data_IF_499368507124
#
_entry.id   IF_499368507124
#
_cell.length_a   1.000
_cell.length_b   1.000
_cell.length_c   1.000
_cell.angle_alpha   90.00
_cell.angle_beta   90.00
_cell.angle_gamma   90.00
#
_symmetry.space_group_name_H-M   'P 1'
#
loop_
_entity.id
_entity.type
_entity.pdbx_description
1 polymer ?
#
# COMPACT_ATOMS: atom_id res chain seq x y z
N UNK A 1 24.66 4.56 12.11
CA UNK A 1 23.31 4.13 11.22
C UNK A 1 21.82 5.29 11.90
N UNK A 2 21.90 5.08 13.19
CA UNK A 2 20.73 5.81 13.66
C UNK A 2 20.33 7.52 13.64
N UNK A 3 21.75 7.72 13.42
CA UNK A 3 21.81 9.40 13.20
C UNK A 3 21.35 9.79 11.85
N UNK A 4 21.66 9.18 10.66
CA UNK A 4 21.30 9.53 9.12
C UNK A 4 20.02 9.47 9.38
N UNK A 5 19.12 8.57 9.84
CA UNK A 5 17.58 8.01 10.20
C UNK A 5 17.06 9.22 10.82
N UNK A 6 17.56 9.52 11.97
CA UNK A 6 17.07 10.92 12.89
C UNK A 6 17.02 12.34 11.67
N UNK A 7 18.22 12.19 11.04
CA UNK A 7 18.16 13.26 10.22
C UNK A 7 17.32 13.79 8.87
N UNK A 8 17.32 12.54 8.30
CA UNK A 8 16.36 12.31 7.37
C UNK A 8 14.74 12.04 8.06
N UNK A 9 14.54 12.23 8.99
CA UNK A 9 12.88 12.11 9.50
C UNK A 9 13.14 13.89 9.87
N UNK A 10 13.85 14.59 10.33
CA UNK A 10 13.60 16.17 10.12
C UNK A 10 13.77 16.52 9.32
N UNK A 11 14.71 16.03 7.60
CA UNK A 11 13.77 16.53 6.60
C UNK A 11 12.47 16.66 6.47
N UNK A 12 12.00 15.21 6.71
CA UNK A 12 10.58 14.55 6.11
C UNK A 12 9.40 15.62 6.91
N UNK A 13 9.70 16.15 8.48
CA UNK A 13 8.67 17.27 9.25
C UNK A 13 8.82 18.16 7.85
N UNK A 14 9.71 18.71 7.95
CA UNK A 14 9.65 20.34 6.67
C UNK A 14 8.97 19.94 5.95
N UNK A 15 8.87 18.87 5.60
CA UNK A 15 7.99 19.04 4.01
C UNK A 15 7.22 17.93 4.12
N UNK A 16 6.44 17.61 5.33
CA UNK A 16 5.64 16.77 5.32
C UNK A 16 3.77 16.71 4.94
N UNK A 17 3.48 16.33 4.18
CA UNK A 17 2.39 16.64 3.51
C UNK A 17 0.85 16.87 4.21
N UNK A 18 0.93 16.69 5.85
CA UNK A 18 0.19 17.10 7.03
C UNK A 18 0.25 18.60 7.26
N UNK A 19 1.57 19.36 6.63
CA UNK A 19 2.24 20.88 7.07
C UNK A 19 0.85 21.69 6.12
N UNK A 20 0.68 23.11 6.39
CA UNK A 20 0.13 24.30 6.01
C UNK A 20 0.88 24.10 4.45
N UNK A 21 0.13 23.83 3.30
CA UNK A 21 0.80 23.77 1.94
C UNK A 21 1.83 25.11 1.99
N UNK A 22 1.52 26.28 1.85
CA UNK A 22 2.91 26.88 2.06
C UNK A 22 4.27 26.97 2.66
N UNK A 23 4.37 26.62 3.71
CA UNK A 23 5.44 26.35 4.97
C UNK A 23 5.87 25.12 4.08
N UNK A 24 5.75 23.46 3.59
CA UNK A 24 5.61 23.16 2.66
C UNK A 24 6.42 23.36 1.50
N UNK A 25 6.03 24.33 0.53
CA UNK A 25 6.79 24.62 -0.14
C UNK A 25 7.90 25.59 -0.30
N UNK A 26 7.57 26.13 0.95
CA UNK A 26 8.97 27.15 1.19
C UNK A 26 10.17 26.24 1.71
N UNK A 27 9.71 25.40 2.55
CA UNK A 27 10.85 24.50 2.78
C UNK A 27 11.22 23.78 1.53
N UNK A 28 11.08 23.35 0.68
CA UNK A 28 11.05 22.56 -0.59
C UNK A 28 11.57 23.39 -1.78
N UNK A 29 11.39 24.39 -1.36
CA UNK A 29 12.21 25.08 -2.56
C UNK A 29 13.52 25.88 -2.08
N UNK A 30 14.15 25.99 -0.54
CA UNK A 30 15.31 25.72 0.72
C UNK A 30 15.93 24.64 0.20
N UNK A 31 16.06 23.52 0.38
CA UNK A 31 15.75 22.38 0.24
C UNK A 31 16.44 22.36 -1.30
N UNK A 32 15.69 22.66 -2.70
CA UNK A 32 16.76 22.70 -3.53
C UNK A 32 17.66 23.68 -3.81
N UNK A 33 17.73 24.79 -3.45
CA UNK A 33 18.48 25.90 -3.41
C UNK A 33 19.71 25.80 -2.88
N UNK A 34 19.72 25.18 -0.95
CA UNK A 34 20.93 24.86 -1.14
C UNK A 34 21.33 23.20 -1.22
N UNK A 35 21.14 22.41 -2.55
CA UNK A 35 21.00 21.56 -2.84
C UNK A 35 21.31 20.06 -2.35
N UNK A 36 20.48 20.67 -1.05
CA UNK A 36 20.25 18.93 -0.66
C UNK A 36 18.99 18.00 -0.98
N UNK A 37 18.59 18.25 -1.85
CA UNK A 37 18.01 17.57 -3.03
C UNK A 37 18.77 16.88 -3.87
N UNK A 38 19.90 17.18 -4.44
CA UNK A 38 20.54 16.85 -5.34
C UNK A 38 21.69 15.44 -4.71
N UNK A 39 22.20 16.26 -3.12
CA UNK A 39 23.18 15.52 -2.13
C UNK A 39 22.00 14.11 -1.84
N UNK A 40 20.88 14.03 -1.88
CA UNK A 40 19.90 12.98 -1.34
C UNK A 40 19.06 11.70 -2.35
N UNK A 41 19.70 12.51 -3.80
CA UNK A 41 19.56 11.62 -5.16
C UNK A 41 21.10 10.94 -5.42
N UNK A 42 22.06 11.46 -5.19
CA UNK A 42 23.10 10.91 -5.45
C UNK A 42 23.70 9.55 -3.90
N UNK A 43 22.65 10.24 -3.64
CA UNK A 43 22.90 9.38 -2.17
C UNK A 43 22.32 7.92 -2.71
N UNK A 44 20.86 8.18 -3.42
CA UNK A 44 20.13 7.08 -3.76
C UNK A 44 20.54 6.45 -5.03
N UNK A 45 21.64 6.81 -5.23
CA UNK A 45 22.58 6.18 -6.78
C UNK A 45 23.55 5.25 -5.84
N UNK A 46 23.89 5.55 -5.12
CA UNK A 46 25.33 4.99 -4.40
C UNK A 46 25.11 3.54 -4.13
N UNK A 47 25.95 2.72 -4.03
CA UNK A 47 26.19 1.61 -4.39
C UNK A 47 26.35 0.69 -2.82
N UNK A 48 26.45 0.02 -1.82
CA UNK A 48 26.84 -0.13 -0.40
C UNK A 48 25.99 0.23 0.43
N UNK A 49 24.87 0.97 0.08
CA UNK A 49 23.75 1.86 1.60
C UNK A 49 23.06 1.10 1.82
N UNK A 50 22.55 0.92 2.95
CA UNK A 50 22.11 -0.23 4.11
C UNK A 50 20.20 -0.39 3.92
N UNK A 51 19.36 -1.06 2.87
CA UNK A 51 18.42 -1.21 2.78
C UNK A 51 17.50 -0.11 3.56
N UNK A 52 17.21 -0.13 5.00
CA UNK A 52 16.88 0.99 5.95
C UNK A 52 17.06 2.30 5.20
N UNK A 53 18.75 2.72 5.21
CA UNK A 53 18.95 4.20 4.90
C UNK A 53 18.51 4.49 3.51
N UNK A 54 18.34 3.35 2.24
CA UNK A 54 17.71 3.75 1.03
C UNK A 54 16.27 3.56 1.01
N UNK A 55 15.33 3.01 1.70
CA UNK A 55 14.23 3.30 2.07
C UNK A 55 13.93 4.61 2.47
N UNK A 56 14.03 4.79 3.94
CA UNK A 56 14.21 6.36 4.21
C UNK A 56 14.53 7.65 3.37
N UNK A 57 15.97 7.16 2.71
CA UNK A 57 16.30 8.32 1.68
C UNK A 57 14.91 8.22 0.30
N UNK A 58 14.62 7.35 -0.10
CA UNK A 58 13.58 8.02 -0.84
C UNK A 58 12.28 8.13 -0.82
N UNK A 59 11.77 8.53 0.61
CA UNK A 59 10.30 8.54 1.29
C UNK A 59 10.88 9.92 1.32
N UNK A 60 11.98 10.37 1.68
CA UNK A 60 12.55 11.90 2.08
C UNK A 60 12.37 12.49 0.39
N UNK A 61 13.16 11.63 -0.17
CA UNK A 61 13.54 12.47 -1.76
C UNK A 61 11.88 12.25 -2.21
N UNK A 62 11.00 11.97 -2.44
CA UNK A 62 9.47 11.70 -2.23
C UNK A 62 8.69 12.76 -2.14
N UNK A 63 8.87 13.20 -0.44
CA UNK A 63 8.14 14.28 0.00
C UNK A 63 8.78 15.55 0.13
N UNK A 64 10.38 16.00 -0.41
CA UNK A 64 10.78 16.73 -0.68
C UNK A 64 10.44 17.39 -2.61
N UNK A 65 10.24 16.45 -3.23
CA UNK A 65 9.35 16.53 -4.64
C UNK A 65 8.05 16.75 -4.81
N UNK A 66 7.43 16.06 -4.36
CA UNK A 66 5.86 16.15 -4.04
C UNK A 66 5.11 17.29 -4.74
N UNK A 67 4.28 18.02 -5.42
CA UNK A 67 3.97 19.12 -5.77
C UNK A 67 4.66 20.02 -6.46
N UNK A 68 6.38 19.80 -6.23
CA UNK A 68 6.73 20.74 -6.80
C UNK A 68 7.48 21.02 -7.57
N UNK A 69 6.88 21.22 -8.97
CA UNK A 69 7.67 21.54 -9.85
C UNK A 69 9.04 21.40 -10.54
N UNK A 70 9.88 22.23 -9.94
CA UNK A 70 10.91 22.64 -10.00
C UNK A 70 11.77 21.30 -9.49
N UNK A 71 11.40 20.88 -8.36
CA UNK A 71 12.10 19.12 -7.36
C UNK A 71 11.51 18.62 -8.36
N UNK A 72 10.13 17.95 -8.81
CA UNK A 72 10.42 17.19 -10.09
C UNK A 72 10.80 16.98 -11.39
N UNK A 73 11.50 18.40 -11.98
CA UNK A 73 11.73 18.56 -13.33
C UNK A 73 13.36 18.38 -12.99
N UNK A 74 13.90 18.78 -11.39
CA UNK A 74 15.23 18.19 -11.18
C UNK A 74 15.17 16.55 -11.45
N UNK A 75 14.27 16.08 -10.32
CA UNK A 75 14.58 14.35 -10.47
C UNK A 75 14.05 13.54 -11.34
N UNK A 76 13.69 14.43 -12.64
CA UNK A 76 13.43 13.35 -13.88
C UNK A 76 14.59 13.49 -14.82
N UNK A 77 15.55 14.19 -14.14
CA UNK A 77 17.05 14.56 -15.35
C UNK A 77 18.13 13.38 -14.52
N UNK A 78 17.63 13.02 -13.45
CA UNK A 78 18.75 12.30 -12.29
C UNK A 78 18.78 11.23 -13.26
N UNK A 79 19.87 10.57 -13.48
CA UNK A 79 20.64 9.26 -13.76
C UNK A 79 21.57 8.50 -12.89
N UNK A 80 21.39 7.22 -13.05
CA UNK A 80 22.14 6.43 -12.30
C UNK A 80 23.34 5.79 -12.89
N UNK A 81 24.77 5.78 -12.11
CA UNK A 81 26.06 5.69 -12.25
C UNK A 81 26.07 4.08 -13.26
N UNK A 82 25.09 3.83 -14.06
CA UNK A 82 25.00 2.82 -14.78
C UNK A 82 26.08 3.16 -16.25
N UNK A 83 26.28 2.38 -17.25
CA UNK A 83 26.86 2.13 -18.25
C UNK A 83 25.96 1.10 -19.27
N UNK A 84 25.28 1.57 -20.31
CA UNK A 84 25.13 3.57 -20.17
C UNK A 84 23.51 3.69 -19.06
N UNK A 85 24.10 5.13 -18.82
CA UNK A 85 23.40 5.56 -17.91
C UNK A 85 22.02 5.41 -18.15
N UNK A 86 21.12 5.52 -16.78
CA UNK A 86 19.86 4.99 -16.63
C UNK A 86 18.47 6.07 -15.74
N UNK A 87 17.81 6.74 -16.42
CA UNK A 87 17.05 7.59 -15.52
C UNK A 87 16.59 7.34 -14.33
N UNK A 88 16.81 7.87 -12.95
CA UNK A 88 16.14 7.60 -11.70
C UNK A 88 15.36 6.85 -11.82
N UNK A 89 13.75 7.33 -12.64
CA UNK A 89 12.52 7.05 -12.53
C UNK A 89 12.92 5.31 -13.10
N UNK A 90 13.68 5.11 -13.77
CA UNK A 90 13.38 3.62 -14.59
C UNK A 90 13.70 2.70 -13.69
N UNK A 91 14.87 3.16 -12.65
CA UNK A 91 15.87 2.40 -11.92
C UNK A 91 14.70 2.03 -10.58
N UNK A 92 14.25 3.12 -10.41
CA UNK A 92 13.05 3.16 -9.15
C UNK A 92 11.93 2.17 -9.93
N UNK A 93 11.13 2.66 -10.89
CA UNK A 93 10.08 1.57 -11.05
C UNK A 93 11.19 -0.33 -11.77
N UNK A 94 12.40 -0.46 -11.95
CA UNK A 94 12.90 -1.83 -11.79
C UNK A 94 12.98 -2.63 -10.21
N UNK A 95 12.96 -1.71 -9.27
CA UNK A 95 13.52 -2.07 -8.12
C UNK A 95 12.00 -2.24 -7.31
N UNK A 96 10.70 -1.44 -7.80
CA UNK A 96 9.36 -1.89 -7.30
C UNK A 96 9.03 -2.65 -7.69
N UNK A 97 9.13 -3.65 -8.92
CA UNK A 97 8.16 -4.72 -9.85
C UNK A 97 9.37 -6.05 -9.36
N UNK A 98 10.37 -5.85 -8.47
CA UNK A 98 11.45 -6.71 -8.23
C UNK A 98 10.91 -7.24 -7.06
N UNK A 99 10.06 -9.06 -7.12
CA UNK A 99 10.56 -9.45 -5.98
C UNK A 99 10.95 -9.75 -5.09
N UNK A 100 12.62 -9.79 -5.49
CA UNK A 100 13.77 -9.60 -4.89
C UNK A 100 13.63 -8.71 -3.76
N UNK A 101 13.29 -7.70 -4.32
CA UNK A 101 13.57 -6.21 -3.17
C UNK A 101 13.03 -6.61 -2.12
N UNK A 102 13.15 -5.90 -0.82
CA UNK A 102 12.49 -5.88 0.49
C UNK A 102 11.12 -4.72 0.04
N UNK A 103 10.03 -5.64 0.57
CA UNK A 103 8.39 -4.83 0.92
C UNK A 103 8.61 -3.48 1.14
N UNK A 104 9.30 -3.14 2.38
CA UNK A 104 9.18 -1.54 2.29
C UNK A 104 10.01 -0.54 1.68
N UNK A 105 10.91 -0.95 0.80
CA UNK A 105 11.84 -0.51 0.02
C UNK A 105 10.35 -0.07 -1.27
N UNK A 106 10.09 -1.57 -1.94
CA UNK A 106 8.67 -1.05 -3.09
C UNK A 106 8.25 -0.28 -2.48
N UNK A 107 7.14 0.09 -1.50
CA UNK A 107 6.42 0.81 -1.06
C UNK A 107 6.78 2.11 -1.10
N UNK A 108 8.27 1.84 -0.67
CA UNK A 108 8.94 3.85 -0.74
C UNK A 108 8.76 4.04 -2.30
N UNK A 109 9.22 3.41 -3.01
CA UNK A 109 9.59 3.46 -4.51
C UNK A 109 8.47 4.02 -4.93
N UNK A 110 7.17 3.25 -4.86
CA UNK A 110 5.83 3.95 -5.37
C UNK A 110 5.27 4.96 -4.84
N UNK A 111 5.67 5.15 -3.94
CA UNK A 111 5.29 6.30 -2.77
C UNK A 111 6.41 7.67 -3.84
N UNK A 112 7.38 7.29 -3.82
CA UNK A 112 8.51 8.26 -4.70
C UNK A 112 7.53 8.40 -5.96
N UNK A 113 7.44 7.56 -6.49
CA UNK A 113 6.90 7.28 -7.83
C UNK A 113 5.65 8.07 -7.70
N UNK A 114 4.81 8.18 -7.29
CA UNK A 114 3.26 8.90 -6.82
C UNK A 114 3.83 10.14 -6.65
N UNK A 115 5.01 10.46 -6.15
CA UNK A 115 5.32 12.37 -5.60
C UNK A 115 5.72 12.53 -6.68
N UNK A 116 6.32 11.81 -7.49
CA UNK A 116 6.78 12.36 -8.84
C UNK A 116 5.95 13.06 -9.74
N UNK A 117 4.89 12.08 -9.85
CA UNK A 117 4.13 12.70 -10.66
C UNK A 117 2.72 13.17 -10.21
N UNK A 118 2.28 13.76 -8.90
CA UNK A 118 1.18 14.27 -7.98
C UNK A 118 1.50 15.97 -8.45
N UNK A 119 0.39 16.12 -9.03
CA UNK A 119 0.26 17.60 -9.87
C UNK A 119 1.41 17.64 -11.23
N UNK A 120 1.68 17.10 -11.58
CA UNK A 120 2.75 16.84 -12.27
C UNK A 120 2.20 16.17 -14.27
N UNK A 121 1.14 17.02 -14.59
CA UNK A 121 1.22 17.10 -16.34
C UNK A 121 2.15 16.39 -17.33
N UNK A 122 3.09 17.00 -17.06
CA UNK A 122 4.43 16.63 -17.67
C UNK A 122 5.10 15.45 -17.31
N UNK A 123 5.40 15.17 -16.12
CA UNK A 123 5.47 13.80 -15.93
C UNK A 123 4.56 12.75 -16.07
N UNK A 124 3.21 13.02 -16.42
CA UNK A 124 2.58 11.96 -16.64
C UNK A 124 2.43 11.70 -18.05
N UNK A 125 2.22 13.27 -18.50
CA UNK A 125 2.84 12.74 -20.11
C UNK A 125 4.06 11.74 -20.76
N UNK A 126 4.90 12.03 -20.05
CA UNK A 126 6.24 11.61 -20.42
C UNK A 126 5.84 9.93 -20.15
N UNK A 127 5.69 9.62 -18.57
CA UNK A 127 5.07 8.18 -18.48
C UNK A 127 4.54 7.49 -19.39
N UNK A 128 3.31 7.95 -19.80
CA UNK A 128 2.37 7.43 -20.71
C UNK A 128 2.61 7.33 -22.21
N UNK A 129 3.21 8.57 -22.70
CA UNK A 129 4.10 8.43 -23.90
C UNK A 129 5.05 6.97 -24.14
N UNK A 130 5.52 6.27 -22.88
CA UNK A 130 6.65 5.68 -23.23
C UNK A 130 5.46 4.15 -23.61
N UNK A 131 4.25 3.90 -23.59
CA UNK A 131 3.20 3.03 -23.24
C UNK A 131 2.87 2.84 -24.73
N UNK A 132 3.14 4.22 -25.91
CA UNK A 132 2.57 4.16 -26.92
C UNK A 132 3.16 4.00 -28.07
N UNK A 133 2.76 3.39 -29.16
CA UNK A 133 3.68 3.28 -30.64
C UNK A 133 4.56 4.17 -30.60
N UNK A 134 5.16 4.40 -30.42
CA UNK A 134 6.67 5.51 -31.04
C UNK A 134 7.34 4.89 -33.05
N UNK A 135 7.33 5.58 -33.64
CA UNK A 135 7.53 5.02 -35.18
C UNK A 135 9.64 4.83 -35.08
N UNK A 136 10.00 4.92 -33.40
CA UNK A 136 11.12 4.67 -33.36
C UNK A 136 11.44 3.89 -32.42
N UNK A 137 11.93 2.52 -32.61
CA UNK A 137 11.89 1.50 -31.72
C UNK A 137 13.18 1.57 -31.25
N UNK A 138 13.38 2.53 -30.22
CA UNK A 138 14.79 2.69 -29.50
C UNK A 138 15.09 0.97 -28.87
N UNK A 139 15.56 0.10 -29.71
CA UNK A 139 15.03 -1.40 -28.95
C UNK A 139 15.93 -1.67 -28.09
N UNK A 140 16.85 -1.16 -27.65
CA UNK A 140 17.48 -1.11 -26.52
C UNK A 140 17.36 -0.51 -24.84
N UNK A 141 16.62 0.06 -24.63
CA UNK A 141 16.20 0.68 -23.65
C UNK A 141 15.18 0.34 -22.72
N UNK A 142 15.19 -0.73 -21.30
CA UNK A 142 14.34 -0.55 -20.80
C UNK A 142 13.20 0.87 -20.51
N UNK A 143 11.86 0.76 -20.85
CA UNK A 143 10.85 1.90 -20.92
C UNK A 143 10.39 1.70 -19.48
N UNK A 144 9.61 2.98 -19.23
CA UNK A 144 8.89 3.08 -17.60
C UNK A 144 7.19 2.24 -18.26
N UNK A 145 6.95 2.46 -19.32
CA UNK A 145 6.24 1.48 -19.80
C UNK A 145 6.15 0.33 -19.72
N UNK A 146 7.40 -0.41 -20.34
CA UNK A 146 7.85 -1.59 -20.60
C UNK A 146 7.49 -2.20 -19.09
N UNK A 147 8.13 -1.90 -18.36
CA UNK A 147 8.34 -1.97 -16.60
C UNK A 147 7.14 -1.70 -15.66
N UNK A 148 5.99 -0.81 -16.05
CA UNK A 148 4.88 -1.08 -15.70
C UNK A 148 4.27 -2.16 -16.39
N UNK A 149 4.13 -2.24 -17.62
CA UNK A 149 3.43 -3.43 -17.99
C UNK A 149 3.80 -4.78 -17.27
N UNK A 150 5.12 -5.07 -17.34
CA UNK A 150 5.60 -6.13 -17.27
C UNK A 150 5.17 -6.62 -15.32
N UNK A 151 5.21 -5.44 -14.73
CA UNK A 151 4.67 -5.72 -13.22
C UNK A 151 3.19 -5.72 -13.10
N UNK A 152 2.29 -5.02 -14.52
CA UNK A 152 0.75 -5.46 -14.19
C UNK A 152 0.76 -6.61 -14.51
N UNK A 153 1.17 -7.85 -15.38
CA UNK A 153 0.87 -8.93 -16.13
C UNK A 153 1.82 -9.65 -15.52
N UNK A 154 2.76 -9.60 -14.17
CA UNK A 154 3.47 -10.44 -13.50
C UNK A 154 2.64 -11.45 -12.90
N UNK A 155 3.37 -12.66 -12.74
CA UNK A 155 3.22 -13.59 -11.67
C UNK A 155 2.92 -13.01 -10.22
N UNK A 156 3.50 -11.94 -9.86
CA UNK A 156 3.45 -11.22 -8.54
C UNK A 156 2.44 -10.02 -7.85
N UNK A 157 1.61 -10.89 -7.21
CA UNK A 157 0.04 -9.70 -6.99
C UNK A 157 0.46 -8.20 -6.44
N UNK A 158 1.88 -8.39 -5.89
CA UNK A 158 2.07 -6.89 -5.24
C UNK A 158 2.51 -6.00 -6.22
N UNK A 159 3.01 -6.76 -7.82
CA UNK A 159 4.14 -6.08 -8.84
C UNK A 159 2.58 -5.70 -9.22
N UNK A 160 1.46 -6.43 -9.64
CA UNK A 160 0.19 -5.91 -9.93
C UNK A 160 0.02 -4.62 -9.52
N UNK A 161 -0.43 -4.72 -8.06
CA UNK A 161 -0.97 -4.16 -6.77
C UNK A 161 -0.05 -2.35 -7.54
N UNK A 162 1.37 -2.40 -7.17
CA UNK A 162 1.95 -1.59 -7.49
C UNK A 162 1.91 -0.85 -8.85
N UNK A 163 2.09 -1.64 -9.92
CA UNK A 163 1.60 -1.43 -11.08
C UNK A 163 0.60 -0.59 -11.58
N UNK A 164 -0.21 -1.11 -11.02
CA UNK A 164 -2.01 -0.66 -11.40
C UNK A 164 -1.85 0.84 -10.66
N UNK A 165 -1.48 0.88 -9.38
CA UNK A 165 -1.36 2.45 -8.56
C UNK A 165 -0.69 2.90 -9.16
N UNK A 166 0.74 2.63 -9.73
CA UNK A 166 1.23 3.41 -10.39
C UNK A 166 0.88 4.17 -11.72
N UNK A 167 -0.23 2.97 -12.55
CA UNK A 167 -1.20 3.36 -13.19
C UNK A 167 -2.22 4.46 -13.30
N UNK A 168 -2.52 4.78 -11.95
CA UNK A 168 -3.90 5.37 -11.45
C UNK A 168 -3.08 7.30 -11.56
N UNK A 169 -2.05 6.73 -10.83
CA UNK A 169 -1.43 7.83 -10.39
C UNK A 169 -1.09 8.64 -12.15
N UNK A 170 -0.53 7.88 -13.07
CA UNK A 170 -0.29 8.99 -14.13
C UNK A 170 -1.21 9.00 -14.71
N UNK A 171 -2.84 8.55 -14.84
CA UNK A 171 -4.26 9.16 -14.97
C UNK A 171 -4.49 10.24 -14.19
N UNK A 172 -4.01 10.12 -13.30
CA UNK A 172 -5.13 11.19 -12.05
C UNK A 172 -5.37 12.45 -12.94
N UNK A 173 -6.79 12.46 -12.67
CA UNK A 173 -7.21 14.15 -13.23
C UNK A 173 -6.76 14.29 -14.59
N UNK A 174 -6.46 13.53 -15.51
CA UNK A 174 -6.01 13.68 -16.83
C UNK A 174 -6.55 13.16 -17.97
N UNK A 175 -7.52 14.00 -18.49
CA UNK A 175 -8.46 13.08 -19.51
C UNK A 175 -7.59 13.05 -20.39
N UNK A 176 -6.89 13.37 -21.18
CA UNK A 176 -6.66 13.51 -22.05
C UNK A 176 -5.49 12.24 -22.19
N UNK A 177 -4.86 12.15 -21.06
CA UNK A 177 -3.97 10.70 -21.03
C UNK A 177 -4.53 9.39 -20.79
N UNK A 178 -5.83 9.36 -20.47
CA UNK A 178 -6.76 8.48 -20.28
C UNK A 178 -7.27 8.14 -21.80
N UNK A 179 -7.38 8.98 -22.80
CA UNK A 179 -7.92 8.88 -24.04
C UNK A 179 -6.73 8.31 -24.65
N UNK A 180 -5.58 8.91 -24.12
CA UNK A 180 -4.36 8.38 -25.33
C UNK A 180 -4.34 6.84 -24.91
N UNK A 181 -4.08 6.52 -23.51
CA UNK A 181 -3.52 4.92 -23.05
C UNK A 181 -4.75 3.83 -23.62
N UNK A 182 -6.02 4.10 -23.95
CA UNK A 182 -7.05 3.47 -25.08
C UNK A 182 -6.35 2.84 -26.35
N UNK A 183 -5.23 3.63 -26.70
CA UNK A 183 -4.40 3.31 -28.20
C UNK A 183 -3.38 2.00 -27.72
N UNK A 184 -3.22 1.83 -26.34
CA UNK A 184 -2.18 0.82 -26.06
C UNK A 184 -2.60 -0.43 -26.75
N UNK A 185 -1.73 -1.42 -27.85
CA UNK A 185 -1.88 -2.24 -27.44
C UNK A 185 -0.77 -3.36 -27.08
N UNK A 186 -1.31 -4.78 -26.92
CA UNK A 186 -0.32 -5.92 -26.34
C UNK A 186 0.04 -6.38 -27.41
N UNK A 187 1.11 -7.04 -27.43
CA UNK A 187 1.49 -8.32 -28.36
C UNK A 187 0.87 -9.84 -27.05
N UNK A 188 0.22 -10.62 -28.33
CA UNK A 188 -0.63 -11.58 -27.78
C UNK A 188 0.59 -13.26 -27.86
N UNK A 189 1.47 -12.76 -28.87
CA UNK A 189 1.44 -13.76 -29.19
C UNK A 189 2.01 -14.01 -30.92
N UNK A 190 2.77 -14.56 -31.75
CA UNK A 190 2.80 -15.02 -33.06
C UNK A 190 1.66 -15.39 -33.70
N UNK A 191 1.43 -14.69 -34.21
CA UNK A 191 -0.19 -15.18 -35.45
C UNK A 191 -1.41 -15.02 -34.34
N UNK A 192 -1.46 -14.21 -32.78
CA UNK A 192 -2.84 -13.63 -32.42
C UNK A 192 -2.76 -12.10 -32.58
N UNK A 193 -4.59 -11.72 -32.96
CA UNK A 193 -4.93 -10.58 -32.70
C UNK A 193 -3.70 -10.04 -31.33
N UNK A 194 -3.39 -8.47 -31.46
CA UNK A 194 -3.33 -7.45 -30.72
C UNK A 194 -4.23 -7.64 -29.65
N UNK A 195 -4.40 -7.24 -28.44
CA UNK A 195 -5.52 -6.92 -27.17
C UNK A 195 -4.80 -5.76 -26.90
N UNK A 196 -6.09 -4.78 -26.55
CA UNK A 196 -5.50 -3.43 -25.80
C UNK A 196 -5.92 -3.51 -24.56
N UNK A 197 -4.68 -2.55 -24.07
CA UNK A 197 -4.32 -2.68 -22.26
C UNK A 197 -5.43 -2.64 -21.58
N UNK A 198 -6.67 -2.22 -21.99
CA UNK A 198 -8.17 -2.06 -21.55
C UNK A 198 -8.80 -3.18 -21.46
N UNK A 199 -8.77 -3.90 -22.47
CA UNK A 199 -9.22 -5.33 -22.59
C UNK A 199 -8.52 -6.50 -22.03
N UNK A 200 -7.23 -6.25 -21.82
CA UNK A 200 -6.26 -7.37 -20.74
C UNK A 200 -6.51 -6.87 -19.59
N UNK A 201 -6.43 -6.00 -19.03
CA UNK A 201 -7.21 -5.46 -17.69
C UNK A 201 -8.37 -5.98 -17.33
N UNK A 202 -9.45 -5.98 -18.46
CA UNK A 202 -10.77 -6.77 -18.18
C UNK A 202 -11.11 -8.29 -18.03
N UNK A 203 -9.91 -8.92 -18.97
CA UNK A 203 -9.21 -10.38 -18.92
C UNK A 203 -9.18 -10.70 -17.68
N UNK A 204 -8.64 -10.15 -16.99
CA UNK A 204 -7.76 -10.67 -15.96
C UNK A 204 -8.56 -10.45 -14.36
N UNK A 205 -9.70 -9.93 -14.56
CA UNK A 205 -11.22 -9.63 -13.59
C UNK A 205 -11.82 -10.78 -14.44
N UNK A 206 -12.46 -11.43 -15.27
CA UNK A 206 -13.01 -12.22 -15.75
C UNK A 206 -12.74 -13.50 -15.76
N UNK A 207 -10.89 -13.77 -16.13
CA UNK A 207 -10.66 -14.73 -15.28
C UNK A 207 -10.71 -15.19 -13.52
N UNK A 208 -11.09 -16.20 -13.70
CA UNK A 208 -11.39 -16.86 -12.35
C UNK A 208 -10.00 -17.39 -11.49
N UNK A 209 -9.18 -17.56 -11.87
CA UNK A 209 -7.32 -17.85 -11.57
C UNK A 209 -6.52 -16.80 -10.86
N UNK A 210 -6.81 -15.72 -11.36
CA UNK A 210 -6.45 -14.53 -10.53
C UNK A 210 -6.38 -14.31 -9.35
N UNK A 211 -5.78 -13.78 -8.74
CA UNK A 211 -5.45 -13.46 -7.27
C UNK A 211 -6.46 -12.20 -6.88
N UNK A 212 -7.02 -12.50 -5.59
CA UNK A 212 -7.98 -11.55 -4.96
C UNK A 212 -7.09 -10.05 -5.12
N UNK A 213 -6.13 -10.25 -4.33
CA UNK A 213 -4.70 -8.41 -4.67
C UNK A 213 -4.99 -8.18 -5.89
N UNK A 214 -5.22 -9.15 -6.79
CA UNK A 214 -4.88 -8.77 -8.33
C UNK A 214 -5.65 -7.80 -9.12
N UNK A 215 -7.14 -8.67 -8.60
CA UNK A 215 -8.39 -8.18 -8.80
C UNK A 215 -8.46 -6.44 -8.73
N UNK A 216 -8.35 -6.79 -7.13
CA UNK A 216 -8.72 -5.22 -6.71
C UNK A 216 -7.71 -4.22 -7.44
N UNK A 217 -6.42 -4.23 -7.31
CA UNK A 217 -5.47 -3.59 -8.06
C UNK A 217 -6.04 -3.05 -9.38
N UNK A 218 -6.47 -4.03 -10.43
CA UNK A 218 -6.88 -4.21 -11.74
C UNK A 218 -8.27 -2.93 -11.47
N UNK A 219 -9.43 -3.56 -10.64
CA UNK A 219 -10.05 -2.92 -10.53
C UNK A 219 -10.52 -1.17 -9.89
N UNK A 220 -8.93 -1.02 -9.06
CA UNK A 220 -8.75 0.37 -8.84
C UNK A 220 -8.33 0.94 -9.88
N UNK A 221 -7.12 0.42 -10.40
CA UNK A 221 -6.96 1.08 -11.79
C UNK A 221 -8.10 1.54 -12.88
N UNK A 222 -8.90 0.44 -13.23
CA UNK A 222 -10.11 0.66 -13.86
C UNK A 222 -11.01 1.68 -13.18
N UNK A 223 -11.08 1.88 -12.38
CA UNK A 223 -12.38 2.58 -11.46
C UNK A 223 -11.40 3.74 -11.57
N UNK A 224 -10.39 4.46 -11.47
CA UNK A 224 -9.55 5.66 -11.97
C UNK A 224 -9.21 5.57 -13.50
N UNK A 225 -9.32 4.90 -14.26
CA UNK A 225 -9.16 5.01 -15.69
C UNK A 225 -10.95 5.67 -16.10
N UNK A 226 -11.72 5.09 -15.79
CA UNK A 226 -13.07 5.53 -16.35
C UNK A 226 -13.77 6.58 -15.89
N UNK A 227 -13.20 7.38 -14.57
CA UNK A 227 -13.59 8.25 -14.04
C UNK A 227 -13.72 9.57 -14.65
N UNK A 228 -14.78 10.12 -14.54
CA UNK A 228 -14.56 11.52 -15.98
C UNK A 228 -14.15 11.33 -16.98
N UNK A 229 -13.97 9.77 -17.78
CA UNK A 229 -13.67 9.56 -19.23
C UNK A 229 -15.08 8.70 -20.03
N UNK A 230 -15.87 9.35 -20.48
CA UNK A 230 -17.04 8.64 -21.17
C UNK A 230 -16.22 8.04 -22.19
N UNK A 231 -15.69 8.33 -23.32
CA UNK A 231 -14.49 7.25 -24.07
C UNK A 231 -14.16 5.93 -23.61
N UNK A 232 -13.46 5.96 -22.55
CA UNK A 232 -12.91 5.10 -22.06
C UNK A 232 -14.31 3.95 -21.11
N UNK A 233 -15.26 4.62 -20.59
CA UNK A 233 -16.35 4.44 -20.27
C UNK A 233 -17.00 3.20 -21.64
N UNK A 234 -17.39 3.79 -23.17
CA UNK A 234 -17.44 3.30 -23.68
C UNK A 234 -16.67 2.18 -24.55
N UNK A 235 -15.63 1.98 -24.30
CA UNK A 235 -14.47 0.99 -24.80
C UNK A 235 -14.52 -0.03 -23.85
N UNK A 236 -14.87 0.39 -22.86
CA UNK A 236 -15.02 -1.03 -21.44
C UNK A 236 -16.20 -1.59 -21.37
N UNK A 237 -17.25 -0.62 -22.04
CA UNK A 237 -18.83 -1.71 -22.19
C UNK A 237 -19.05 -2.23 -23.52
N UNK A 238 -17.69 -1.92 -24.73
CA UNK A 238 -18.18 -2.96 -25.55
C UNK A 238 -17.64 -4.33 -25.41
N UNK A 239 -17.07 -4.74 -24.71
CA UNK A 239 -16.58 -6.12 -24.37
C UNK A 239 -17.75 -6.46 -23.55
N UNK A 240 -19.25 -7.52 -23.96
CA UNK A 240 -20.28 -8.14 -23.30
C UNK A 240 -20.09 -9.03 -22.30
N UNK A 241 -18.71 -9.41 -22.18
CA UNK A 241 -18.84 -10.27 -21.22
C UNK A 241 -18.71 -9.04 -19.81
N UNK A 242 -18.70 -8.12 -19.48
CA UNK A 242 -18.27 -7.52 -18.51
C UNK A 242 -19.53 -7.36 -17.36
N UNK A 243 -20.92 -6.72 -18.04
CA UNK A 243 -21.45 -6.49 -17.91
C UNK A 243 -22.60 -7.72 -17.05
N UNK A 244 -22.09 -8.97 -17.56
CA UNK A 244 -23.16 -10.02 -16.57
C UNK A 244 -21.59 -9.99 -15.51
N UNK A 245 -20.67 -9.83 -15.38
CA UNK A 245 -19.42 -9.70 -14.27
C UNK A 245 -19.56 -9.00 -13.67
N UNK A 246 -19.89 -8.29 -13.96
CA UNK A 246 -20.16 -7.16 -12.57
C UNK A 246 -21.54 -7.20 -12.32
N UNK A 247 -22.26 -7.88 -12.30
CA UNK A 247 -23.87 -7.98 -12.28
C UNK A 247 -23.86 -9.40 -11.25
N UNK A 248 -22.55 -10.11 -10.92
CA UNK A 248 -22.66 -11.30 -10.27
C UNK A 248 -22.02 -10.95 -9.45
N UNK A 249 -21.21 -10.06 -9.28
CA UNK A 249 -20.36 -9.82 -7.94
C UNK A 249 -20.93 -9.71 -6.79
N UNK A 250 -21.08 -11.01 -5.93
CA UNK A 250 -20.83 -10.68 -4.16
C UNK A 250 -19.83 -10.61 -3.34
N UNK A 251 -20.28 -10.00 -2.50
CA UNK A 251 -19.08 -8.90 -1.64
C UNK A 251 -18.87 -10.07 -0.50
N UNK A 252 -17.51 -10.35 -1.20
CA UNK A 252 -16.71 -11.15 0.15
C UNK A 252 -15.33 -10.54 0.01
N UNK A 253 -15.16 -9.56 0.72
CA UNK A 253 -13.56 -9.07 1.30
C UNK A 253 -13.10 -8.16 0.15
N UNK A 254 -13.00 -6.88 0.21
CA UNK A 254 -11.85 -5.96 -0.48
C UNK A 254 -10.90 -5.08 0.46
N UNK A 255 -10.21 -5.02 0.32
CA UNK A 255 -9.55 -4.50 0.55
C UNK A 255 -8.95 -2.46 -0.43
N UNK A 256 -8.75 -1.97 0.40
CA UNK A 256 -8.90 -0.21 -0.76
C UNK A 256 -7.23 0.29 -0.38
N UNK A 257 -7.40 1.04 -1.18
CA UNK A 257 -6.23 2.23 -1.17
C UNK A 257 -6.96 3.89 -0.67
N UNK A 258 -6.05 4.79 0.22
CA UNK A 258 -6.61 6.03 0.22
C UNK A 258 -6.82 6.48 -0.86
N UNK A 259 -6.34 7.12 -2.23
CA UNK A 259 -6.64 7.85 -3.04
C UNK A 259 -8.00 7.22 -3.60
N UNK A 260 -8.12 5.28 -3.99
CA UNK A 260 -9.12 4.85 -4.30
C UNK A 260 -10.38 5.09 -3.41
N UNK A 261 -10.55 5.03 -1.53
CA UNK A 261 -11.08 5.47 -1.02
C UNK A 261 -12.25 6.82 -0.93
N UNK A 262 -10.66 8.18 -1.35
CA UNK A 262 -11.40 9.19 -1.02
C UNK A 262 -12.34 9.46 -2.78
N UNK A 263 -11.51 8.59 -3.75
CA UNK A 263 -12.63 8.60 -5.13
C UNK A 263 -14.17 8.20 -5.03
N UNK A 264 -13.92 6.95 -4.32
CA UNK A 264 -15.28 6.63 -4.00
C UNK A 264 -15.96 6.99 -3.65
N UNK A 265 -15.73 7.24 -2.21
CA UNK A 265 -16.36 8.65 -1.57
C UNK A 265 -16.97 9.80 -2.03
N UNK A 266 -16.28 10.06 -2.88
CA UNK A 266 -16.83 11.35 -4.00
C UNK A 266 -17.98 10.52 -4.90
N UNK A 267 -17.64 9.84 -5.41
CA UNK A 267 -18.35 9.27 -6.56
C UNK A 267 -19.78 8.28 -6.48
N UNK A 268 -19.57 7.40 -4.84
CA UNK A 268 -20.58 6.70 -4.03
C UNK A 268 -21.84 7.86 -4.56
N UNK A 269 -21.34 9.05 -3.67
CA UNK A 269 -22.77 10.07 -3.87
C UNK A 269 -23.43 10.30 -5.07
N UNK A 270 -22.38 10.68 -5.96
CA UNK A 270 -23.18 11.19 -7.42
C UNK A 270 -23.86 9.33 -7.78
N UNK A 271 -23.19 8.43 -7.97
CA UNK A 271 -23.80 7.59 -8.35
C UNK A 271 -24.78 7.33 -7.60
N UNK A 272 -25.00 6.80 -6.31
CA UNK A 272 -26.22 6.37 -5.34
C UNK A 272 -27.54 7.71 -5.95
N UNK A 273 -27.10 9.16 -6.27
CA UNK A 273 -28.21 9.63 -6.76
C UNK A 273 -28.62 9.46 -8.10
N UNK A 274 -27.87 9.33 -8.78
CA UNK A 274 -28.16 9.62 -10.30
C UNK A 274 -28.51 7.59 -10.55
N UNK A 275 -28.64 6.81 -9.81
CA UNK A 275 -29.37 5.71 -9.77
C UNK A 275 -30.98 5.72 -9.10
N UNK A 276 -31.02 6.83 -8.50
CA UNK A 276 -32.51 7.08 -7.37
C UNK A 276 -33.24 7.91 -8.48
N UNK A 277 -32.90 8.21 -9.23
CA UNK A 277 -34.01 9.51 -10.20
C UNK A 277 -34.84 8.61 -11.02
N UNK A 278 -34.84 7.46 -11.15
CA UNK A 278 -36.05 6.71 -11.89
C UNK A 278 -37.63 5.87 -11.50
N UNK A 279 -37.52 6.02 -10.20
CA UNK A 279 -38.82 5.63 -9.50
C UNK A 279 -39.59 6.92 -9.07
N UNK A 280 -40.32 7.02 -9.89
CA UNK A 280 -41.56 8.12 -9.26
C UNK A 280 -42.44 7.36 -8.34
N UNK A 281 -42.40 8.66 -7.13
CA UNK A 281 -44.07 8.91 -6.33
C UNK A 281 -43.94 7.98 -5.51
N UNK A 282 -44.57 6.49 -5.78
CA UNK A 282 -45.32 5.74 -4.91
C UNK A 282 -44.33 4.59 -3.81
N UNK A 283 -43.09 4.51 -4.13
CA UNK A 283 -42.18 3.66 -3.60
C UNK A 283 -41.36 4.28 -2.50
N UNK A 284 -41.75 6.05 -1.86
CA UNK A 284 -41.26 6.39 -0.40
C UNK A 284 -42.18 5.84 0.99
N UNK A 285 -42.94 5.25 0.68
CA UNK A 285 -43.51 4.74 2.21
C UNK A 285 -43.01 3.51 2.55
N UNK A 286 -43.06 2.47 1.58
CA UNK A 286 -42.15 1.29 1.74
C UNK A 286 -40.92 0.87 2.01
N UNK A 287 -39.87 1.92 0.87
CA UNK A 287 -38.53 2.25 0.62
C UNK A 287 -37.88 2.54 2.61
N UNK A 288 -39.02 3.73 2.93
CA UNK A 288 -38.65 4.10 4.49
C UNK A 288 -38.74 2.74 5.50
N UNK A 289 -39.39 1.87 5.25
CA UNK A 289 -39.33 0.84 6.13
C UNK A 289 -38.67 -0.07 5.96
N UNK A 290 -38.21 -0.59 5.06
CA UNK A 290 -37.06 -1.53 4.18
C UNK A 290 -35.93 -0.52 4.65
N UNK A 291 -35.33 0.88 4.61
CA UNK A 291 -34.32 1.68 5.02
C UNK A 291 -33.92 1.42 6.77
N UNK A 292 -35.45 1.34 7.40
CA UNK A 292 -35.26 0.90 8.74
C UNK A 292 -35.01 0.06 9.34
N UNK A 293 -35.54 -1.06 8.56
CA UNK A 293 -35.22 -2.64 8.85
C UNK A 293 -34.10 -2.98 8.96
N UNK A 294 -33.12 -2.47 7.77
CA UNK A 294 -31.98 -2.84 7.39
C UNK A 294 -30.93 -2.22 8.07
N UNK A 295 -31.26 -0.48 9.04
CA UNK A 295 -30.43 0.03 9.74
C UNK A 295 -30.07 -0.61 11.08
N UNK A 296 -31.69 -1.41 11.14
CA UNK A 296 -31.80 -2.26 12.47
C UNK A 296 -31.00 -3.00 12.62
N UNK A 297 -31.18 -3.92 11.24
CA UNK A 297 -30.19 -5.42 10.94
C UNK A 297 -28.49 -4.64 10.96
N UNK A 298 -28.32 -3.78 10.34
CA UNK A 298 -26.89 -3.68 10.36
C UNK A 298 -26.18 -3.07 11.87
N UNK A 299 -27.29 -2.51 13.00
CA UNK A 299 -26.80 -2.13 14.06
C UNK A 299 -26.63 -3.29 15.19
N UNK A 300 -27.85 -4.14 14.34
CA UNK A 300 -27.38 -5.61 15.57
C UNK A 300 -26.15 -6.50 15.02
N UNK A 301 -25.99 -6.82 13.77
CA UNK A 301 -24.99 -6.59 13.22
C UNK A 301 -23.68 -6.35 13.48
N UNK A 302 -23.29 -5.17 13.50
CA UNK A 302 -22.23 -4.60 14.43
C UNK A 302 -22.41 -4.94 15.89
N UNK A 303 -23.48 -5.03 16.78
CA UNK A 303 -23.62 -5.06 18.37
C UNK A 303 -23.24 -6.59 17.98
N UNK A 304 -23.54 -7.60 17.54
CA UNK A 304 -23.14 -8.90 17.38
C UNK A 304 -21.39 -8.99 16.92
N UNK A 305 -21.12 -8.56 16.18
CA UNK A 305 -19.76 -8.68 15.28
C UNK A 305 -18.55 -7.88 16.61
N UNK A 306 -18.89 -6.56 17.92
CA UNK A 306 -18.58 -5.85 18.60
C UNK A 306 -18.53 -6.85 20.23
N UNK A 307 -19.73 -7.92 19.86
CA UNK A 307 -19.63 -8.87 21.17
C UNK A 307 -18.81 -9.82 21.04
N UNK A 308 -19.04 -10.57 19.43
CA UNK A 308 -17.91 -12.10 18.82
C UNK A 308 -16.54 -11.42 19.16
N UNK A 309 -16.09 -10.04 19.65
CA UNK A 309 -14.81 -9.22 19.50
C UNK A 309 -14.89 -9.17 20.30
N UNK A 310 -15.41 -8.75 21.63
CA UNK A 310 -15.12 -8.83 22.94
C UNK A 310 -14.65 -10.36 24.00
N UNK A 311 -15.72 -10.84 23.28
CA UNK A 311 -15.66 -12.62 23.27
C UNK A 311 -14.17 -13.42 23.45
N UNK A 312 -13.92 -13.15 22.01
CA UNK A 312 -12.67 -13.36 21.39
C UNK A 312 -11.00 -12.73 22.49
N UNK A 313 -11.13 -11.44 22.71
CA UNK A 313 -10.25 -10.94 23.29
C UNK A 313 -10.79 -11.45 24.85
N UNK A 314 -12.17 -11.77 25.30
CA UNK A 314 -11.83 -12.43 27.06
C UNK A 314 -11.18 -13.52 27.03
N UNK A 315 -11.41 -14.57 25.90
CA UNK A 315 -10.77 -16.39 25.67
C UNK A 315 -9.13 -16.03 25.77
N UNK A 316 -8.71 -15.10 24.69
CA UNK A 316 -7.62 -14.82 25.05
C UNK A 316 -7.17 -14.57 26.02
N UNK A 317 -7.25 -13.16 26.57
CA UNK A 317 -7.07 -12.92 28.28
C UNK A 317 -6.50 -14.46 28.85
N UNK A 318 -8.01 -15.06 29.14
CA UNK A 318 -8.03 -16.03 29.87
C UNK A 318 -6.81 -17.19 29.79
N UNK A 319 -6.91 -17.04 28.36
CA UNK A 319 -5.84 -17.89 27.55
C UNK A 319 -4.41 -17.17 28.40
N UNK A 320 -3.63 -16.17 27.75
CA UNK A 320 -2.60 -15.93 28.76
C UNK A 320 -2.86 -15.73 30.06
N UNK A 321 -3.78 -15.52 31.04
CA UNK A 321 -3.67 -15.88 32.57
C UNK A 321 -3.35 -17.03 32.86
N UNK A 322 -4.06 -17.88 32.36
CA UNK A 322 -3.73 -19.35 32.43
C UNK A 322 -2.67 -19.68 32.44
N UNK A 323 -1.69 -18.84 31.19
CA UNK A 323 -0.08 -19.84 30.65
C UNK A 323 0.63 -18.73 32.01
N UNK A 324 0.24 -17.72 32.57
CA UNK A 324 0.99 -16.95 33.48
C UNK A 324 0.78 -18.08 34.82
N UNK A 325 -0.58 -18.49 35.12
CA UNK A 325 -0.44 -19.28 36.51
C UNK A 325 0.64 -20.40 36.53
N UNK A 326 0.51 -21.38 34.99
CA UNK A 326 0.90 -22.49 35.05
C UNK A 326 2.64 -22.31 35.06
N UNK A 327 2.89 -20.68 34.39
CA UNK A 327 4.52 -20.71 34.73
C UNK A 327 4.98 -19.77 35.70
N UNK A 328 4.26 -19.66 37.02
CA UNK A 328 4.38 -19.13 37.74
C UNK A 328 4.19 -20.68 38.97
N UNK A 329 3.65 -21.72 39.11
CA UNK A 329 3.35 -22.73 39.65
C UNK A 329 4.59 -23.32 38.98
N UNK A 330 5.12 -23.72 38.07
CA UNK A 330 6.33 -24.02 37.37
C UNK A 330 7.49 -23.81 38.06
N UNK A 331 7.36 -22.28 38.27
CA UNK A 331 9.02 -21.60 39.09
C UNK A 331 8.39 -21.88 40.40
N UNK A 332 7.30 -21.97 40.91
CA UNK A 332 7.35 -22.33 42.18
C UNK A 332 8.05 -23.81 42.47
N UNK A 333 7.37 -24.82 42.24
CA UNK A 333 7.07 -26.08 42.37
C UNK A 333 9.30 -25.97 41.73
N UNK A 334 9.76 -25.62 40.78
CA UNK A 334 11.65 -25.79 40.70
C UNK A 334 11.75 -24.87 42.10
N UNK A 335 11.81 -23.41 42.29
CA UNK A 335 12.42 -23.31 43.68
C UNK A 335 12.19 -24.22 44.54
N UNK A 336 11.25 -24.86 45.28
CA UNK A 336 10.52 -25.74 46.56
C UNK A 336 11.70 -27.00 46.19
N UNK A 337 11.68 -27.91 44.76
CA UNK A 337 12.80 -28.50 44.51
C UNK A 337 14.37 -28.26 44.73
N UNK A 338 14.50 -27.15 44.20
CA UNK A 338 16.11 -26.55 44.73
C UNK A 338 16.14 -26.48 46.10
N UNK A 339 15.32 -25.97 47.12
CA UNK A 339 15.14 -25.69 48.70
C UNK A 339 15.38 -27.30 48.91
N UNK A 340 14.86 -28.22 48.61
CA UNK A 340 14.75 -29.48 49.10
C UNK A 340 15.93 -30.43 48.73
N UNK A 341 16.52 -30.16 47.66
CA UNK A 341 18.33 -30.47 47.29
C UNK A 341 19.06 -30.13 48.10
N UNK A 342 18.88 -28.59 48.43
CA UNK A 342 19.92 -27.70 49.33
C UNK A 342 19.60 -28.47 50.55
N UNK A 343 18.40 -29.07 51.20
CA UNK A 343 18.35 -29.34 52.77
C UNK A 343 18.99 -31.02 52.67
N UNK A 344 19.07 -31.29 51.30
CA UNK A 344 19.26 -32.73 51.53
C UNK A 344 21.08 -33.21 51.65
N UNK A 345 21.34 -31.88 51.23
CA UNK A 345 23.11 -32.11 50.58
C UNK A 345 23.37 -30.76 52.23
N UNK A 346 23.79 -31.62 53.45
CA UNK A 346 24.03 -30.60 54.64
C UNK A 346 25.20 -29.52 54.42
N UNK A 347 24.25 -28.28 54.14
CA UNK A 347 25.26 -27.03 54.51
C UNK A 347 26.65 -26.91 53.85
N UNK A 348 26.67 -26.96 52.62
CA UNK A 348 27.45 -26.21 51.43
C UNK A 348 26.86 -24.69 50.97
N UNK A 349 27.13 -23.82 51.01
CA UNK A 349 26.91 -22.27 50.82
C UNK A 349 26.85 -22.80 48.89
N UNK A 350 25.58 -22.97 48.52
CA UNK A 350 25.46 -23.39 46.85
C UNK A 350 25.80 -21.53 46.20
N UNK A 351 26.92 -21.92 45.19
CA UNK A 351 27.38 -21.12 44.46
C UNK A 351 26.41 -20.49 42.91
N UNK A 352 25.86 -19.89 43.74
CA UNK A 352 24.21 -18.57 42.98
C UNK A 352 24.99 -18.94 41.59
N UNK A 353 25.92 -19.25 40.89
CA UNK A 353 26.12 -18.66 39.53
C UNK A 353 26.14 -19.42 38.11
N UNK A 354 26.09 -20.53 38.34
CA UNK A 354 25.21 -21.47 37.06
C UNK A 354 23.95 -22.03 36.84
N UNK A 355 23.09 -22.01 35.89
CA UNK A 355 21.84 -22.45 35.50
C UNK A 355 20.72 -22.37 36.70
N UNK A 356 20.18 -20.93 36.50
CA UNK A 356 19.17 -20.20 36.68
C UNK A 356 18.94 -18.82 36.31
N UNK A 357 18.58 -18.17 35.27
CA UNK A 357 18.72 -17.03 34.51
C UNK A 357 16.96 -16.30 34.91
N UNK A 358 17.34 -16.17 36.44
CA UNK A 358 15.85 -15.50 36.73
C UNK A 358 15.25 -14.13 36.13
N UNK A 359 15.94 -13.57 35.30
CA UNK A 359 16.14 -12.51 34.44
C UNK A 359 15.16 -12.74 33.43
N UNK A 360 15.25 -13.63 32.44
CA UNK A 360 14.67 -14.23 31.56
C UNK A 360 13.12 -14.66 31.43
N UNK A 361 12.66 -15.60 32.62
CA UNK A 361 11.22 -15.27 33.22
C UNK A 361 11.10 -14.35 33.63
N UNK A 362 11.50 -13.52 34.46
CA UNK A 362 11.12 -12.38 35.15
C UNK A 362 10.49 -11.33 33.75
N UNK A 363 11.26 -11.18 32.25
CA UNK A 363 11.32 -10.31 31.51
C UNK A 363 10.17 -11.26 30.90
N UNK A 364 10.01 -12.50 30.39
CA UNK A 364 8.54 -13.29 29.54
C UNK A 364 7.80 -12.73 30.25
N UNK A 365 7.34 -12.72 32.17
CA UNK A 365 6.16 -12.60 32.85
C UNK A 365 5.72 -11.37 32.70
N UNK A 366 6.93 -10.61 32.88
CA UNK A 366 6.54 -9.12 32.71
C UNK A 366 5.96 -8.18 31.43
N UNK A 367 6.65 -8.99 30.07
CA UNK A 367 6.15 -8.88 28.99
C UNK A 367 4.97 -9.52 28.63
N UNK A 368 4.58 -10.44 29.44
CA UNK A 368 2.88 -10.84 29.13
C UNK A 368 1.92 -10.11 30.23
N UNK A 369 2.64 -9.33 31.34
CA UNK A 369 1.43 -8.73 32.02
C UNK A 369 1.34 -7.26 31.34
N UNK A 370 2.17 -7.10 30.81
CA UNK A 370 2.07 -5.79 29.47
C UNK A 370 1.01 -5.59 29.20
N UNK A 371 1.49 -6.87 28.05
CA UNK A 371 0.05 -7.20 27.28
C UNK A 371 -1.15 -7.75 27.84
N UNK A 372 -1.56 -7.85 28.74
CA UNK A 372 -2.78 -7.91 30.15
C UNK A 372 -3.00 -7.11 30.18
N UNK A 373 -2.70 -5.67 30.20
CA UNK A 373 -2.88 -4.42 30.93
C UNK A 373 -3.03 -3.77 29.43
N UNK A 374 -2.12 -3.66 28.25
CA UNK A 374 -3.05 -3.31 26.91
C UNK A 374 -4.48 -3.96 26.68
N UNK A 375 -4.81 -5.04 26.51
CA UNK A 375 -5.94 -5.99 26.34
C UNK A 375 -7.09 -4.84 27.04
N UNK A 376 -7.16 -5.32 28.74
CA UNK A 376 -7.51 -4.96 29.67
C UNK A 376 -8.10 -3.32 29.35
N UNK A 377 -7.14 -2.45 29.23
CA UNK A 377 -7.12 -1.11 28.57
C UNK A 377 -7.97 -1.10 26.97
N UNK A 378 -7.88 -2.10 26.20
CA UNK A 378 -8.52 -1.53 24.80
C UNK A 378 -10.05 -2.25 25.34
N UNK A 379 -10.28 -3.12 25.99
CA UNK A 379 -11.67 -3.75 26.43
C UNK A 379 -12.40 -2.33 26.80
N UNK A 380 -11.61 -1.84 28.14
CA UNK A 380 -12.52 -0.27 28.49
C UNK A 380 -12.99 0.05 27.31
N UNK A 381 -12.31 0.70 26.66
CA UNK A 381 -12.07 1.63 25.49
C UNK A 381 -13.49 0.96 24.20
N UNK A 382 -13.81 -0.12 24.28
CA UNK A 382 -14.79 -0.40 23.55
C UNK A 382 -16.34 -0.99 24.04
#
# INVERSE_FOLDING_TARGET
MKNVLLMLQLIRTLVSPNNPPQSTQSSQKVIYHCNLLKILCDLLMKTGIPAEILTETVNTVAEIIRGNQTNQAFFSVVDAPYTPPKPAIVVLLMSMISDKQPFSLRCAVLYCFQCYLYKNPTGQSRVISTLLPSGVAEANHITAGQLLCGGLFSNDSFSNWCAAMALSHALFRNKDLKEQLLRVQLATGVGYQPVSLLQQCSNILLNGGSSSQTRIAILSLLCSWLTNCPIAVAHFLSNSAIIPFIQEVKSDRVLFDHEFTKQFKKLEVSISKSISEDDDADDKFKTSQTNESVVMSYKVLIREQAQRQLERQAIELVQIRNQVAIMKDCAKNKIELKIKESIHIGWEKPDMNKQYDPDSQKDTVHSLQNQIQEKEELIKKL
#
